data_IF_824219499980
#
_entry.id   IF_824219499980
#
_cell.length_a   1.000
_cell.length_b   1.000
_cell.length_c   1.000
_cell.angle_alpha   90.00
_cell.angle_beta   90.00
_cell.angle_gamma   90.00
#
_symmetry.space_group_name_H-M   'P 1'
#
loop_
_entity.id
_entity.type
_entity.pdbx_description
1 polymer ?
#
# COMPACT_ATOMS: atom_id res chain seq x y z
N UNK A 1 9.97 -7.09 -1.96
CA UNK A 1 10.08 -6.38 -0.88
C UNK A 1 10.41 -5.05 -1.33
N UNK A 2 9.95 -3.92 -0.14
CA UNK A 2 10.11 -2.41 -0.12
C UNK A 2 10.40 -2.15 -1.50
N UNK A 3 8.88 -1.65 -2.49
CA UNK A 3 8.35 -1.98 -3.30
C UNK A 3 8.63 -0.58 -4.15
N UNK A 4 8.99 0.83 -3.18
CA UNK A 4 9.98 1.93 -3.35
C UNK A 4 11.14 1.71 -3.52
N UNK A 5 12.03 0.91 -3.20
CA UNK A 5 13.27 0.90 -3.09
C UNK A 5 13.87 1.59 -4.48
N UNK A 6 14.88 2.59 -4.30
CA UNK A 6 15.62 3.73 -5.19
C UNK A 6 14.27 4.44 -6.32
N UNK A 7 13.29 4.37 -5.68
CA UNK A 7 12.47 4.93 -6.57
C UNK A 7 11.98 6.48 -5.30
N UNK A 8 11.87 8.00 -6.69
CA UNK A 8 11.15 9.12 -5.93
C UNK A 8 9.72 8.56 -5.78
N UNK A 9 8.98 9.29 -4.84
CA UNK A 9 8.23 9.46 -4.24
C UNK A 9 6.96 9.20 -5.61
N UNK A 10 7.26 11.00 -6.74
CA UNK A 10 6.81 10.95 -7.42
C UNK A 10 6.99 9.88 -9.06
N UNK A 11 7.49 8.97 -8.98
CA UNK A 11 7.04 7.75 -9.62
C UNK A 11 6.51 7.03 -9.69
N UNK A 12 6.18 6.95 -8.13
CA UNK A 12 4.90 6.25 -7.04
C UNK A 12 3.86 6.27 -7.87
N UNK A 13 3.23 7.10 -8.21
CA UNK A 13 2.42 7.82 -8.79
C UNK A 13 1.72 7.28 -10.09
N UNK A 14 3.06 7.20 -10.88
CA UNK A 14 2.68 6.42 -12.21
C UNK A 14 2.74 4.59 -11.76
N UNK A 15 3.85 4.37 -11.12
CA UNK A 15 4.12 2.81 -11.21
C UNK A 15 2.92 2.08 -10.35
N UNK A 16 1.91 3.02 -9.80
CA UNK A 16 1.22 1.82 -8.68
C UNK A 16 0.11 1.78 -9.49
N UNK A 17 -0.40 2.61 -10.16
CA UNK A 17 -1.03 2.47 -11.11
C UNK A 17 -1.10 1.74 -13.00
N UNK A 18 0.09 1.49 -12.89
CA UNK A 18 0.73 0.63 -14.04
C UNK A 18 0.84 -0.64 -13.27
N UNK A 19 1.14 -0.98 -12.23
CA UNK A 19 1.14 -2.06 -11.41
C UNK A 19 -0.42 -2.41 -11.24
N UNK A 20 -0.97 -2.34 -10.58
CA UNK A 20 -2.19 -2.45 -10.71
C UNK A 20 -3.09 -3.14 -12.12
N UNK A 21 -2.65 -2.25 -13.01
CA UNK A 21 -3.13 -2.88 -14.59
C UNK A 21 -2.67 -3.94 -14.94
N UNK A 22 -2.03 -4.02 -14.86
CA UNK A 22 -0.71 -5.57 -14.75
C UNK A 22 -1.01 -6.52 -14.07
N UNK A 23 -1.59 -6.46 -13.05
CA UNK A 23 -1.85 -7.50 -11.92
C UNK A 23 -3.15 -8.11 -12.68
N UNK A 24 -3.91 -7.02 -12.81
CA UNK A 24 -5.57 -6.82 -13.35
C UNK A 24 -5.45 -8.05 -14.99
N UNK A 25 -4.44 -7.60 -15.76
CA UNK A 25 -4.12 -8.21 -17.19
C UNK A 25 -4.01 -9.27 -16.77
N UNK A 26 -3.04 -9.80 -16.29
CA UNK A 26 -2.38 -10.90 -15.86
C UNK A 26 -2.89 -12.08 -14.86
N UNK A 27 -3.90 -11.49 -14.00
CA UNK A 27 -4.77 -12.30 -13.55
C UNK A 27 -3.78 -12.77 -12.17
N UNK A 28 -2.57 -12.01 -11.75
CA UNK A 28 -1.64 -12.10 -10.60
C UNK A 28 -1.53 -11.34 -9.19
N UNK A 29 -1.25 -11.59 -8.22
CA UNK A 29 -1.72 -10.82 -6.98
C UNK A 29 -0.61 -10.35 -6.65
N UNK A 30 -0.35 -9.28 -6.11
CA UNK A 30 1.17 -8.73 -5.88
C UNK A 30 0.81 -8.66 -4.18
N UNK A 31 2.29 -9.15 -3.64
CA UNK A 31 2.35 -9.23 -1.80
C UNK A 31 3.41 -8.10 -2.02
N UNK A 32 3.94 -7.04 -1.25
CA UNK A 32 4.50 -5.60 -1.60
C UNK A 32 4.75 -5.37 -0.08
N UNK A 33 5.86 -5.11 0.16
CA UNK A 33 6.39 -4.85 1.76
C UNK A 33 6.37 -2.86 1.37
N UNK A 34 6.54 -2.28 2.21
CA UNK A 34 6.89 -0.95 2.45
C UNK A 34 7.46 -0.39 3.79
N UNK A 35 8.20 0.63 4.06
CA UNK A 35 8.58 1.01 4.94
C UNK A 35 8.32 2.85 5.04
N UNK A 36 8.09 3.30 3.77
CA UNK A 36 7.35 4.60 3.50
C UNK A 36 5.98 4.93 3.72
N UNK A 37 5.90 6.02 4.50
CA UNK A 37 4.38 5.97 4.04
C UNK A 37 3.88 7.13 3.18
N UNK A 38 4.90 7.88 2.20
CA UNK A 38 4.59 8.52 0.88
C UNK A 38 4.05 6.96 0.41
N UNK A 39 4.67 6.07 0.40
CA UNK A 39 4.31 5.34 -0.53
C UNK A 39 2.79 4.18 -0.01
N UNK A 40 2.53 4.53 1.32
CA UNK A 40 0.67 3.83 2.05
C UNK A 40 0.40 5.13 1.23
N UNK A 41 0.49 6.51 1.28
CA UNK A 41 -0.60 7.37 0.95
C UNK A 41 -0.73 7.19 -0.42
N UNK A 42 0.40 7.27 -1.13
CA UNK A 42 0.50 7.12 -3.09
C UNK A 42 -0.73 6.07 -3.47
N UNK A 43 -0.21 4.72 -2.66
CA UNK A 43 -1.51 3.14 -2.88
C UNK A 43 -2.45 3.86 -2.27
N UNK A 44 -3.04 4.23 -1.25
CA UNK A 44 -4.20 4.44 -0.67
C UNK A 44 -5.21 5.21 -1.45
N UNK A 45 -4.77 6.63 -2.05
CA UNK A 45 -5.04 7.12 -2.93
C UNK A 45 -5.72 6.66 -4.46
N UNK A 46 -4.65 5.95 -4.98
CA UNK A 46 -4.87 4.97 -5.82
C UNK A 46 -5.62 3.98 -6.21
N UNK A 47 -5.81 2.86 -5.09
CA UNK A 47 -6.41 1.85 -4.75
C UNK A 47 -8.30 1.93 -5.49
N UNK A 48 -8.52 0.92 -5.94
CA UNK A 48 -10.36 0.88 -5.78
C UNK A 48 -10.33 -0.17 -4.71
N UNK A 49 -11.52 -0.06 -4.01
CA UNK A 49 -12.51 -0.28 -2.79
C UNK A 49 -12.06 -1.50 -2.60
N UNK A 50 -11.96 -2.77 -3.53
CA UNK A 50 -11.79 -4.12 -3.70
C UNK A 50 -10.53 -4.73 -3.47
N UNK A 51 -9.99 -4.39 -4.04
CA UNK A 51 -8.70 -4.58 -4.78
C UNK A 51 -7.46 -4.47 -3.48
N UNK A 52 -7.57 -4.41 -2.75
CA UNK A 52 -6.27 -3.84 -1.80
C UNK A 52 -6.52 -4.16 -0.23
N UNK A 53 -5.52 -4.58 0.50
CA UNK A 53 -5.49 -4.94 2.01
C UNK A 53 -3.69 -4.38 2.47
N UNK A 54 -4.21 -3.96 3.44
CA UNK A 54 -2.46 -3.60 4.36
C UNK A 54 -2.26 -4.47 5.59
N UNK A 55 -1.04 -4.77 5.50
CA UNK A 55 -1.10 -5.16 7.03
C UNK A 55 -0.16 -4.78 7.90
N UNK A 56 0.13 -4.49 9.03
CA UNK A 56 0.48 -3.89 9.89
C UNK A 56 1.27 -4.91 10.40
N UNK A 57 2.74 -5.28 10.60
CA UNK A 57 3.13 -6.05 10.92
C UNK A 57 4.31 -5.49 12.27
N UNK A 58 3.72 -6.15 13.28
CA UNK A 58 4.43 -5.52 14.68
C UNK A 58 6.01 -6.81 15.15
N UNK A 59 6.92 -6.00 15.19
CA UNK A 59 7.92 -6.92 15.54
C UNK A 59 7.89 -8.59 16.07
N UNK A 60 6.73 -8.70 16.80
CA UNK A 60 6.41 -10.36 17.87
C UNK A 60 5.61 -11.08 16.52
N UNK A 61 6.32 -12.06 16.10
CA UNK A 61 6.13 -12.90 14.92
C UNK A 61 5.07 -13.57 15.27
N UNK A 62 4.16 -13.73 14.27
CA UNK A 62 2.71 -14.48 13.83
C UNK A 62 1.78 -12.82 14.52
N UNK A 63 2.33 -12.06 15.07
CA UNK A 63 0.96 -10.73 14.89
C UNK A 63 0.99 -9.52 13.54
N UNK A 64 0.09 -9.41 12.72
CA UNK A 64 -0.58 -8.54 11.78
C UNK A 64 -1.69 -8.12 12.26
N UNK A 65 -1.90 -6.69 11.68
CA UNK A 65 -3.28 -6.34 12.36
C UNK A 65 -3.55 -5.80 10.77
N UNK A 66 -4.74 -6.28 10.17
CA UNK A 66 -5.11 -5.92 8.72
C UNK A 66 -6.55 -4.94 8.59
N UNK A 67 -6.15 -4.23 7.65
CA UNK A 67 -6.78 -2.77 7.04
C UNK A 67 -6.85 -3.32 6.08
N UNK A 68 -8.84 -2.74 5.55
CA UNK A 68 -9.38 -3.11 4.41
C UNK A 68 -9.05 -1.71 3.60
N UNK A 69 -9.23 -2.13 2.21
CA UNK A 69 -9.07 -0.43 1.46
C UNK A 69 -9.58 0.61 2.15
N UNK A 70 -10.76 1.18 2.24
CA UNK A 70 -11.90 1.80 3.09
C UNK A 70 -10.94 2.47 4.31
N UNK A 71 -10.94 1.56 5.48
CA UNK A 71 -9.93 1.50 6.21
C UNK A 71 -9.16 2.56 6.22
N UNK A 72 -7.51 2.03 5.36
CA UNK A 72 -6.20 2.22 5.09
C UNK A 72 -6.78 3.86 4.81
N UNK A 73 -7.70 3.88 3.76
CA UNK A 73 -7.80 6.00 2.72
C UNK A 73 -8.52 6.25 4.71
N UNK A 74 -9.02 6.21 4.96
CA UNK A 74 -9.41 6.97 6.09
C UNK A 74 -8.05 6.72 7.01
N UNK A 75 -7.49 5.81 7.40
CA UNK A 75 -6.06 6.34 8.67
C UNK A 75 -5.23 7.28 7.31
N UNK A 76 -5.02 7.45 6.51
CA UNK A 76 -4.20 8.20 5.76
C UNK A 76 -4.60 9.55 5.89
N UNK A 77 -6.21 9.92 5.27
CA UNK A 77 -6.57 10.81 4.94
C UNK A 77 -6.95 11.66 6.29
N UNK A 78 -7.78 10.95 7.53
CA UNK A 78 -8.34 11.61 8.27
C UNK A 78 -7.05 11.81 9.35
N UNK A 79 -6.15 11.01 9.81
CA UNK A 79 -5.25 10.93 10.96
C UNK A 79 -3.57 11.38 10.72
N UNK A 80 -3.15 11.17 9.58
CA UNK A 80 -2.18 11.96 8.80
C UNK A 80 -1.28 10.47 9.27
N UNK A 81 -1.24 9.24 9.65
CA UNK A 81 -1.21 8.29 9.94
C UNK A 81 0.45 8.35 11.32
N UNK A 82 -0.09 8.45 12.21
CA UNK A 82 0.93 7.76 13.01
C UNK A 82 0.72 6.21 13.22
N UNK A 83 1.05 5.51 12.05
CA UNK A 83 1.99 4.33 11.92
C UNK A 83 3.33 4.08 12.39
N UNK A 84 3.41 4.29 13.53
CA UNK A 84 4.59 4.11 14.45
C UNK A 84 4.37 2.81 15.20
#
# INVERSE_FOLDING_TARGET
>A
DEIEAALHVSALDKMFPWLERACVEYDVQLFATTHSLETIDVIAASAKDDGLAAFHVNGSVGSAKRYSSEMLKRLVHERGLDIR
#
